data_IF_378900210876
#
_entry.id   IF_378900210876
#
_cell.length_a   1.000
_cell.length_b   1.000
_cell.length_c   1.000
_cell.angle_alpha   90.00
_cell.angle_beta   90.00
_cell.angle_gamma   90.00
#
_symmetry.space_group_name_H-M   'P 1'
#
loop_
_entity.id
_entity.type
_entity.pdbx_description
1 polymer ?
#
# COMPACT_ATOMS: atom_id res chain seq x y z
N UNK A 1 13.36 -7.40 -29.15
CA UNK A 1 13.52 -8.58 -28.44
C UNK A 1 12.11 -8.09 -27.32
N UNK A 2 11.10 -9.33 -27.15
CA UNK A 2 10.05 -9.13 -26.69
C UNK A 2 10.26 -9.40 -25.61
N UNK A 3 9.71 -8.13 -24.82
CA UNK A 3 9.66 -7.96 -23.06
C UNK A 3 8.58 -9.86 -23.18
N UNK A 4 9.13 -10.15 -22.31
CA UNK A 4 7.89 -11.49 -21.88
C UNK A 4 6.62 -10.90 -21.07
N UNK A 5 5.49 -11.31 -21.64
CA UNK A 5 4.62 -11.43 -20.55
C UNK A 5 5.11 -10.85 -18.97
N UNK A 6 4.88 -10.03 -18.36
CA UNK A 6 5.73 -9.30 -16.91
C UNK A 6 4.26 -9.75 -16.18
N UNK A 7 4.21 -10.50 -15.56
CA UNK A 7 2.25 -11.04 -14.62
C UNK A 7 3.12 -10.07 -13.45
N UNK A 8 1.41 -9.44 -12.96
CA UNK A 8 1.12 -8.77 -11.69
C UNK A 8 -0.35 -9.57 -11.09
N UNK A 9 0.49 -9.83 -9.96
CA UNK A 9 -0.69 -10.69 -9.03
C UNK A 9 -1.13 -9.55 -7.82
N UNK A 10 -2.47 -9.20 -7.61
CA UNK A 10 -3.19 -8.98 -6.89
C UNK A 10 -4.08 -9.90 -5.69
N UNK A 11 -3.58 -9.74 -4.64
CA UNK A 11 -3.71 -10.77 -3.16
C UNK A 11 -5.31 -10.51 -3.06
N UNK A 12 -5.83 -11.93 -3.19
CA UNK A 12 -7.10 -11.57 -2.81
C UNK A 12 -7.50 -12.81 -1.76
N UNK A 13 -7.44 -11.37 -0.78
CA UNK A 13 -7.47 -12.33 0.89
C UNK A 13 -8.79 -11.88 1.38
N UNK A 14 -9.82 -11.72 0.97
CA UNK A 14 -11.38 -11.66 1.24
C UNK A 14 -11.80 -10.65 2.25
N UNK A 15 -10.43 -9.38 1.78
CA UNK A 15 -11.00 -8.02 1.89
C UNK A 15 -10.11 -7.46 1.22
N UNK A 16 -10.76 -5.90 0.83
CA UNK A 16 -9.90 -4.87 0.27
C UNK A 16 -10.88 -4.42 -0.90
N UNK A 17 -10.52 -3.75 -1.48
CA UNK A 17 -11.52 -2.66 -3.16
C UNK A 17 -11.14 -3.12 -3.73
N UNK A 18 -10.20 -4.65 -4.19
CA UNK A 18 -10.30 -5.47 -5.41
C UNK A 18 -10.52 -4.77 -6.60
N UNK A 19 -11.79 -5.30 -6.86
CA UNK A 19 -12.31 -4.80 -8.27
C UNK A 19 -11.76 -3.30 -8.93
N UNK A 20 -12.17 -2.48 -8.02
CA UNK A 20 -11.65 -0.96 -8.08
C UNK A 20 -9.57 -1.30 -8.80
N UNK A 21 -8.88 -1.81 -8.04
CA UNK A 21 -7.50 -2.08 -8.65
C UNK A 21 -7.37 -2.80 -9.48
N UNK A 22 -7.75 -3.80 -9.79
CA UNK A 22 -7.95 -4.92 -10.55
C UNK A 22 -8.28 -4.29 -12.12
N UNK A 23 -9.09 -3.12 -11.72
CA UNK A 23 -9.22 -2.43 -13.15
C UNK A 23 -8.60 -1.16 -13.65
N UNK A 24 -8.07 -0.70 -12.81
CA UNK A 24 -7.18 0.74 -12.83
C UNK A 24 -5.66 -0.44 -13.23
N UNK A 25 -5.63 -1.65 -12.80
CA UNK A 25 -4.40 -2.14 -13.39
C UNK A 25 -4.38 -2.45 -14.76
N UNK A 26 -5.44 -3.56 -14.73
CA UNK A 26 -5.97 -4.06 -16.44
C UNK A 26 -6.17 -3.27 -17.51
N UNK A 27 -6.54 -1.35 -17.10
CA UNK A 27 -7.11 -0.67 -17.73
C UNK A 27 -4.70 -0.63 -18.51
N UNK A 28 -3.80 -0.75 -17.57
CA UNK A 28 -2.84 -0.10 -17.57
C UNK A 28 -1.86 -1.41 -18.20
N UNK A 29 -2.21 -2.41 -17.94
CA UNK A 29 -1.62 -3.89 -18.28
C UNK A 29 -2.11 -5.25 -18.55
N UNK A 30 -2.09 -5.86 -19.58
CA UNK A 30 -2.57 -6.73 -19.82
C UNK A 30 -2.57 -8.55 -18.52
N UNK A 31 -1.62 -8.48 -18.20
CA UNK A 31 -1.61 -9.78 -17.29
C UNK A 31 -1.41 -9.55 -15.96
N UNK A 32 -2.78 -9.02 -15.50
CA UNK A 32 -3.41 -8.67 -14.41
C UNK A 32 -3.94 -10.32 -14.09
N UNK A 33 -3.35 -10.74 -12.74
CA UNK A 33 -4.35 -12.18 -11.91
C UNK A 33 -4.93 -11.32 -10.25
N UNK A 34 -5.94 -11.33 -10.38
CA UNK A 34 -6.49 -11.65 -8.85
C UNK A 34 -6.60 -13.02 -8.53
N UNK A 35 -6.08 -13.42 -7.25
CA UNK A 35 -5.16 -14.51 -6.95
C UNK A 35 -5.30 -14.62 -5.37
N UNK A 36 -5.90 -15.66 -4.48
CA UNK A 36 -5.68 -16.44 -3.61
C UNK A 36 -4.24 -17.65 -3.33
N UNK A 37 -3.80 -18.08 -4.96
CA UNK A 37 -3.30 -18.90 -4.56
C UNK A 37 -1.42 -18.95 -4.18
N UNK A 38 -1.40 -19.40 -3.35
CA UNK A 38 0.50 -19.25 -2.91
C UNK A 38 1.21 -19.22 -4.49
N UNK A 39 1.19 -20.26 -4.77
CA UNK A 39 2.08 -20.89 -5.77
C UNK A 39 1.95 -19.52 -7.39
N UNK A 40 0.56 -18.97 -7.68
CA UNK A 40 0.68 -17.81 -8.48
C UNK A 40 1.63 -16.56 -7.70
N UNK A 41 1.07 -16.52 -6.49
CA UNK A 41 1.66 -14.95 -5.73
C UNK A 41 3.10 -15.18 -5.84
N UNK A 42 3.63 -16.17 -5.92
CA UNK A 42 5.36 -16.84 -5.86
C UNK A 42 5.88 -16.32 -7.04
N UNK A 43 5.21 -16.77 -8.10
CA UNK A 43 5.71 -17.02 -9.92
C UNK A 43 5.10 -15.73 -10.04
N UNK A 44 4.62 -14.80 -9.59
CA UNK A 44 4.38 -12.93 -9.92
C UNK A 44 6.08 -12.67 -10.44
N UNK A 45 5.76 -11.72 -11.65
CA UNK A 45 6.48 -10.95 -11.58
C UNK A 45 6.47 -9.37 -11.00
N UNK A 46 5.13 -8.92 -10.48
CA UNK A 46 4.68 -8.11 -9.26
C UNK A 46 3.68 -8.01 -8.54
N UNK A 47 3.64 -7.70 -7.07
CA UNK A 47 2.97 -7.86 -6.27
C UNK A 47 2.11 -6.84 -5.67
N UNK A 48 0.59 -6.97 -5.82
CA UNK A 48 0.02 -5.55 -5.16
C UNK A 48 -1.21 -6.62 -3.95
N UNK A 49 -0.66 -6.11 -2.90
CA UNK A 49 -1.40 -6.38 -2.03
C UNK A 49 -2.52 -4.44 -1.18
N UNK A 50 -3.80 -4.82 -1.69
CA UNK A 50 -5.00 -4.13 -1.74
C UNK A 50 -5.22 -3.67 0.02
N UNK A 51 -6.11 -2.78 0.32
CA UNK A 51 -6.56 -3.66 1.41
C UNK A 51 -7.66 -2.18 1.73
N UNK A 52 -9.08 -2.48 2.16
CA UNK A 52 -10.04 -1.10 2.93
C UNK A 52 -10.32 -2.52 4.24
N UNK A 53 -11.59 -1.87 5.41
CA UNK A 53 -11.82 -2.45 6.58
C UNK A 53 -11.11 -1.83 7.79
N UNK A 54 -11.35 -2.59 8.59
CA UNK A 54 -10.33 -3.45 9.80
C UNK A 54 -9.19 -3.58 9.77
N UNK A 55 -8.19 -3.04 10.24
CA UNK A 55 -6.69 -3.82 10.49
C UNK A 55 -6.60 -5.15 11.04
N UNK A 56 -7.61 -5.14 11.89
CA UNK A 56 -7.79 -6.44 12.56
C UNK A 56 -7.73 -7.89 11.99
N UNK A 57 -9.54 -7.08 11.34
CA UNK A 57 -9.74 -8.37 10.46
C UNK A 57 -8.75 -8.68 9.04
N UNK A 58 -8.48 -7.67 9.07
CA UNK A 58 -8.05 -8.20 7.41
C UNK A 58 -6.48 -8.67 7.47
N UNK A 59 -5.82 -8.74 8.64
CA UNK A 59 -4.52 -9.19 9.26
C UNK A 59 -4.79 -10.53 9.44
N UNK A 60 -6.21 -10.92 10.12
CA UNK A 60 -6.50 -12.03 10.58
C UNK A 60 -7.01 -13.16 9.60
N UNK A 61 -7.27 -12.17 8.32
CA UNK A 61 -8.15 -12.85 6.81
C UNK A 61 -6.61 -13.36 6.30
N UNK A 62 -5.96 -12.35 6.17
CA UNK A 62 -4.39 -12.90 5.38
C UNK A 62 -3.48 -13.86 6.04
N UNK A 63 -4.15 -13.83 7.49
CA UNK A 63 -3.28 -15.26 8.29
C UNK A 63 -3.76 -16.26 7.96
N UNK A 64 -5.33 -16.30 8.37
CA UNK A 64 -6.23 -17.50 8.04
C UNK A 64 -6.26 -18.32 6.67
N UNK A 65 -5.21 -17.43 5.78
CA UNK A 65 -5.94 -17.83 4.36
C UNK A 65 -3.92 -17.99 4.20
N UNK A 66 -3.35 -18.07 4.87
CA UNK A 66 -1.70 -18.70 5.11
C UNK A 66 -1.05 -17.70 3.97
N UNK A 67 -1.79 -16.49 3.88
CA UNK A 67 -0.59 -15.11 2.42
C UNK A 67 -0.19 -14.49 3.25
N UNK A 68 -0.15 -14.08 4.73
CA UNK A 68 0.70 -13.27 5.29
C UNK A 68 2.30 -13.96 5.33
N UNK A 69 2.45 -15.30 5.08
CA UNK A 69 3.55 -15.34 4.84
C UNK A 69 3.83 -15.65 3.37
N UNK A 70 3.21 -16.19 2.86
CA UNK A 70 3.60 -15.60 1.33
C UNK A 70 3.86 -14.40 0.83
N UNK A 71 3.65 -13.26 1.21
CA UNK A 71 3.64 -11.82 1.12
C UNK A 71 5.13 -11.66 1.85
N UNK A 72 4.99 -12.22 2.51
CA UNK A 72 6.62 -12.06 3.17
C UNK A 72 7.69 -12.83 2.54
N UNK A 73 7.46 -14.31 2.18
CA UNK A 73 8.45 -14.96 1.39
C UNK A 73 8.59 -14.07 -0.62
N UNK A 74 7.76 -13.60 -1.16
CA UNK A 74 7.35 -12.43 -2.14
C UNK A 74 8.76 -11.14 -2.23
N UNK A 75 8.45 -10.69 -0.67
CA UNK A 75 8.98 -9.76 -0.72
C UNK A 75 11.03 -9.90 -0.09
N UNK A 76 11.10 -10.80 0.22
CA UNK A 76 12.16 -11.89 0.87
C UNK A 76 13.33 -12.18 -0.87
N UNK A 77 12.47 -12.65 -1.73
CA UNK A 77 12.69 -12.68 -3.09
C UNK A 77 13.38 -11.78 -3.84
N UNK A 78 12.71 -9.64 -3.13
CA UNK A 78 12.97 -9.06 -3.98
C UNK A 78 11.97 -8.72 -5.18
N UNK A 79 10.51 -9.92 -5.04
CA UNK A 79 9.67 -9.17 -6.03
C UNK A 79 9.11 -7.58 -5.57
N UNK A 80 9.21 -7.00 -6.67
CA UNK A 80 8.25 -5.36 -6.38
C UNK A 80 6.73 -5.82 -5.59
N UNK A 81 6.90 -4.86 -4.67
CA UNK A 81 5.60 -5.42 -3.81
C UNK A 81 4.71 -4.28 -3.86
N UNK A 82 3.86 -3.66 -3.71
CA UNK A 82 3.07 -2.48 -3.80
C UNK A 82 2.03 -2.41 -2.40
N UNK A 83 2.24 -2.17 -1.49
CA UNK A 83 1.02 -2.45 -0.39
C UNK A 83 0.12 -1.36 -1.06
N UNK A 84 -1.48 -0.99 -0.88
CA UNK A 84 -2.64 0.09 -1.19
C UNK A 84 -3.52 0.18 0.19
N UNK A 85 -3.42 1.34 1.10
CA UNK A 85 -3.77 2.19 2.13
C UNK A 85 -3.73 0.60 3.35
N UNK A 86 -4.51 -0.62 3.30
CA UNK A 86 -4.71 -0.86 4.80
C UNK A 86 -3.73 -2.01 4.20
N UNK A 87 -3.71 -2.28 3.28
CA UNK A 87 -2.31 -3.38 2.57
C UNK A 87 -1.07 -2.91 3.12
N UNK A 88 -1.10 -1.27 2.81
CA UNK A 88 -0.02 -0.04 3.22
C UNK A 88 0.70 -0.49 4.98
N UNK A 89 -0.70 -0.42 5.58
CA UNK A 89 -0.46 -0.26 6.77
C UNK A 89 -0.02 -1.10 7.42
N UNK A 90 -0.76 -2.53 6.92
CA UNK A 90 0.08 -3.85 7.76
C UNK A 90 0.93 -4.84 7.58
N UNK A 91 1.99 -3.47 6.62
CA UNK A 91 3.66 -3.98 6.25
C UNK A 91 4.33 -3.31 7.90
N UNK A 92 3.63 -2.76 8.65
CA UNK A 92 4.61 -2.62 9.88
C UNK A 92 4.26 -3.50 11.04
N UNK A 93 4.77 -3.13 11.78
CA UNK A 93 4.77 -4.11 13.44
C UNK A 93 3.65 -3.93 14.15
N UNK A 94 2.49 -2.99 13.96
CA UNK A 94 1.49 -3.12 14.80
C UNK A 94 0.56 -2.24 13.89
N UNK A 95 -0.79 -2.14 15.08
CA UNK A 95 -2.05 -1.19 14.87
C UNK A 95 -2.43 -0.81 16.46
N UNK A 96 -2.87 0.64 16.22
CA UNK A 96 -3.31 0.69 17.77
C UNK A 96 -4.82 0.68 17.91
N UNK A 97 -5.19 0.11 16.25
CA UNK A 97 -7.30 -0.25 16.39
C UNK A 97 -7.63 -0.72 17.27
N UNK A 98 -8.65 -0.44 17.98
CA UNK A 98 -9.12 -1.40 19.01
C UNK A 98 -8.52 -1.04 20.02
N UNK A 99 -7.42 -0.53 20.05
CA UNK A 99 -6.58 -0.47 20.95
C UNK A 99 -7.09 0.12 23.00
N UNK A 100 -8.46 -0.40 23.12
CA UNK A 100 -9.37 0.37 24.02
C UNK A 100 -9.34 -0.51 25.78
N UNK A 101 -8.20 -1.64 25.08
CA UNK A 101 -7.73 -2.67 26.15
C UNK A 101 -6.28 -2.73 26.31
N UNK A 102 -5.93 -1.79 26.04
CA UNK A 102 -4.03 -1.55 25.64
C UNK A 102 -3.74 -2.46 24.50
N UNK A 103 -4.20 -3.82 23.99
CA UNK A 103 -3.50 -4.37 23.29
C UNK A 103 -3.62 -3.59 21.76
N UNK A 104 -2.65 -3.86 21.36
CA UNK A 104 -1.95 -3.88 19.67
C UNK A 104 -2.09 -4.75 19.23
N UNK A 105 -2.91 -4.81 17.78
CA UNK A 105 -2.49 -5.93 17.22
C UNK A 105 -1.59 -5.75 15.92
N UNK A 106 -0.49 -7.22 15.65
CA UNK A 106 0.00 -7.35 14.95
C UNK A 106 0.40 -7.11 13.68
N UNK A 107 0.63 -6.13 13.04
CA UNK A 107 1.12 -6.29 11.50
C UNK A 107 1.55 -7.78 10.88
N UNK A 108 2.82 -7.43 9.65
CA UNK A 108 3.38 -7.98 9.22
C UNK A 108 4.76 -8.04 9.68
N UNK A 109 5.25 -6.61 10.03
CA UNK A 109 6.16 -6.93 10.60
C UNK A 109 7.77 -6.83 9.41
N UNK A 110 7.29 -6.28 8.17
CA UNK A 110 8.47 -5.67 7.11
C UNK A 110 8.98 -4.61 7.72
N UNK A 111 8.28 -3.82 8.07
CA UNK A 111 9.19 -2.58 8.81
C UNK A 111 8.45 -2.04 9.95
N UNK A 112 9.74 -1.40 10.64
CA UNK A 112 9.28 -1.00 12.16
C UNK A 112 8.83 0.29 12.17
N UNK A 113 7.60 0.37 13.12
CA UNK A 113 6.45 1.42 13.42
C UNK A 113 5.25 0.83 13.53
N UNK A 114 4.28 2.10 14.03
CA UNK A 114 2.93 1.61 14.15
C UNK A 114 1.88 2.59 13.45
N UNK A 115 0.64 1.79 13.73
CA UNK A 115 -0.41 2.42 12.71
C UNK A 115 -1.08 3.19 13.75
N UNK A 116 -1.42 4.43 14.19
CA UNK A 116 -1.92 5.46 15.18
C UNK A 116 -3.35 5.44 14.41
N UNK A 117 -4.07 6.31 15.59
CA UNK A 117 -5.66 6.85 14.83
C UNK A 117 -4.71 8.41 14.83
N UNK A 118 -5.50 8.97 14.17
CA UNK A 118 -5.80 10.35 13.63
C UNK A 118 -6.11 11.38 14.97
N UNK A 119 -5.21 12.12 15.46
CA UNK A 119 -5.80 12.64 16.96
C UNK A 119 -7.20 13.53 16.58
N UNK A 120 -8.61 13.49 17.50
CA UNK A 120 -9.51 13.96 17.42
C UNK A 120 -9.75 14.79 18.09
N UNK A 121 -8.89 15.24 18.64
CA UNK A 121 -8.97 16.84 19.53
C UNK A 121 -8.65 18.14 19.08
N UNK A 122 -7.98 17.62 17.42
CA UNK A 122 -7.86 18.74 16.82
C UNK A 122 -8.91 19.61 16.26
N UNK A 123 -9.65 19.55 15.86
CA UNK A 123 -11.11 19.91 15.18
C UNK A 123 -11.50 19.23 13.97
N UNK A 124 -10.60 18.62 13.59
CA UNK A 124 -10.92 18.22 12.20
C UNK A 124 -11.70 16.75 12.05
N UNK A 125 -12.15 16.41 11.14
CA UNK A 125 -13.15 15.13 10.63
C UNK A 125 -12.45 14.13 10.69
N UNK A 126 -12.24 12.79 11.08
CA UNK A 126 -12.25 11.99 11.24
C UNK A 126 -13.10 10.70 10.88
N UNK A 127 -12.92 9.85 9.31
CA UNK A 127 -12.17 9.31 8.72
C UNK A 127 -11.17 11.27 8.34
N UNK A 128 -10.09 11.07 7.68
CA UNK A 128 -9.34 11.66 6.90
C UNK A 128 -9.77 11.81 5.38
N UNK A 129 -10.71 11.85 4.61
CA UNK A 129 -11.47 11.79 3.42
C UNK A 129 -11.72 13.25 2.67
N UNK A 130 -11.01 12.72 1.56
CA UNK A 130 -11.23 14.01 0.08
C UNK A 130 -9.73 13.59 -0.21
N UNK A 131 -9.19 14.76 -0.83
CA UNK A 131 -8.52 14.86 -2.61
C UNK A 131 -6.92 16.16 -0.93
N UNK A 132 -5.95 15.42 -0.96
CA UNK A 132 -5.15 15.87 -0.10
C UNK A 132 -3.36 15.52 -1.05
N UNK A 133 -2.81 16.80 -1.00
CA UNK A 133 -1.41 16.94 -1.74
C UNK A 133 0.03 15.97 -0.75
N UNK A 134 0.67 15.24 -1.81
CA UNK A 134 1.91 14.37 -1.42
C UNK A 134 3.00 15.14 -1.02
N UNK A 135 3.44 15.82 -0.23
CA UNK A 135 4.65 15.95 -0.35
C UNK A 135 6.03 15.25 -0.19
N UNK A 136 6.59 15.03 -1.15
CA UNK A 136 7.31 13.76 -1.84
C UNK A 136 9.13 14.85 -0.78
N UNK A 137 9.22 13.58 -0.75
CA UNK A 137 10.21 13.42 0.99
C UNK A 137 11.81 13.45 -0.27
N UNK A 138 11.59 12.50 -1.34
CA UNK A 138 12.30 11.98 -1.74
C UNK A 138 12.22 11.39 -3.26
N UNK A 139 13.42 11.25 -4.06
CA UNK A 139 13.34 10.16 -5.51
C UNK A 139 12.53 9.10 -4.58
N UNK A 140 11.47 8.85 -5.90
CA UNK A 140 10.90 7.41 -5.95
C UNK A 140 10.49 6.87 -7.06
N UNK A 141 10.54 5.76 -7.79
CA UNK A 141 9.85 5.44 -8.98
C UNK A 141 8.45 5.55 -9.13
N UNK A 142 7.78 5.19 -7.87
CA UNK A 142 6.10 5.38 -7.84
C UNK A 142 6.05 7.20 -8.43
N UNK A 143 6.70 8.00 -7.86
CA UNK A 143 6.64 9.40 -8.37
C UNK A 143 7.28 10.16 -9.56
N UNK A 144 7.66 9.46 -10.09
CA UNK A 144 8.99 9.48 -11.12
C UNK A 144 7.57 10.27 -12.68
N UNK A 145 8.83 11.08 -12.53
CA UNK A 145 7.38 12.21 -14.17
C UNK A 145 6.04 13.25 -13.27
N UNK A 146 5.97 12.66 -12.13
CA UNK A 146 4.86 14.08 -11.62
C UNK A 146 5.04 15.20 -11.10
N UNK A 147 4.28 15.89 -11.24
CA UNK A 147 4.53 17.38 -10.99
C UNK A 147 4.43 17.72 -9.70
N UNK A 148 4.66 18.71 -9.45
CA UNK A 148 5.27 18.95 -7.75
C UNK A 148 4.16 19.19 -7.06
N UNK A 149 3.88 18.96 -5.65
CA UNK A 149 3.14 18.51 -4.54
C UNK A 149 1.75 17.90 -5.35
N UNK A 150 1.57 16.47 -6.21
CA UNK A 150 0.61 15.83 -6.88
C UNK A 150 -0.67 15.98 -5.54
N UNK A 151 -1.77 15.82 -6.01
CA UNK A 151 -3.53 15.72 -5.32
C UNK A 151 -4.02 14.13 -5.40
N UNK A 152 -3.93 13.67 -4.41
CA UNK A 152 -4.34 11.96 -4.31
C UNK A 152 -5.88 11.95 -3.41
N UNK A 153 -6.59 10.75 -3.28
CA UNK A 153 -7.23 10.65 -3.00
C UNK A 153 -7.16 10.20 -1.52
N UNK A 154 -7.66 10.48 0.09
CA UNK A 154 -7.81 9.45 1.24
C UNK A 154 -8.97 8.73 1.58
N UNK A 155 -9.00 7.85 2.14
CA UNK A 155 -9.57 7.68 3.21
C UNK A 155 -9.66 6.77 4.42
N UNK A 156 -9.03 7.41 5.77
CA UNK A 156 -8.82 6.48 6.28
C UNK A 156 -8.58 7.54 8.11
N UNK A 157 -8.84 6.52 8.85
CA UNK A 157 -9.04 6.71 10.30
C UNK A 157 -7.42 6.61 11.24
N UNK A 158 -6.74 6.13 10.72
CA UNK A 158 -5.50 6.06 11.29
C UNK A 158 -4.38 5.68 9.97
N UNK A 159 -2.84 6.24 10.48
CA UNK A 159 -1.78 6.75 9.92
C UNK A 159 -0.64 5.75 10.53
N UNK A 160 0.41 5.67 9.44
CA UNK A 160 1.77 5.14 9.62
C UNK A 160 2.72 6.27 9.97
N UNK A 161 3.30 5.59 11.42
CA UNK A 161 4.58 6.22 12.19
C UNK A 161 5.56 5.83 11.32
N UNK A 162 6.61 5.53 10.69
CA UNK A 162 7.04 4.86 10.37
C UNK A 162 8.61 4.78 11.27
N UNK A 163 9.27 4.20 12.22
CA UNK A 163 10.37 4.18 13.26
C UNK A 163 11.76 4.63 11.92
N UNK A 164 11.92 4.15 11.03
CA UNK A 164 12.82 4.59 10.08
C UNK A 164 11.97 5.45 9.03
N UNK A 165 12.49 6.67 9.24
CA UNK A 165 12.18 8.17 8.25
C UNK A 165 12.65 7.96 6.77
N UNK A 166 13.93 7.23 6.71
CA UNK A 166 14.73 7.09 5.75
C UNK A 166 14.21 5.74 5.08
N UNK A 167 13.27 5.51 4.87
CA UNK A 167 12.38 4.47 3.79
C UNK A 167 10.61 5.31 3.44
N UNK A 168 10.77 6.48 3.74
CA UNK A 168 9.50 7.48 3.50
C UNK A 168 9.60 8.44 2.38
N UNK A 169 8.73 8.01 1.63
CA UNK A 169 9.17 8.80 0.48
C UNK A 169 7.81 9.95 -0.21
N UNK A 170 6.64 9.91 0.73
CA UNK A 170 6.08 11.20 0.75
C UNK A 170 5.29 11.48 1.50
N UNK A 171 5.04 12.36 2.64
CA UNK A 171 4.18 12.60 3.35
C UNK A 171 3.02 13.75 3.15
N UNK A 172 1.98 13.65 4.12
CA UNK A 172 0.79 14.83 3.60
C UNK A 172 0.53 15.62 5.20
N UNK A 173 0.06 16.54 5.00
CA UNK A 173 -0.55 17.27 6.24
C UNK A 173 -2.29 16.96 6.45
N UNK A 174 -2.69 16.60 7.13
CA UNK A 174 -3.83 16.58 8.19
C UNK A 174 -4.04 17.34 9.21
N UNK A 175 -4.01 18.33 10.39
CA UNK A 175 -3.19 18.76 11.32
C UNK A 175 -2.38 18.39 11.87
N UNK A 176 -2.04 16.94 11.30
CA UNK A 176 -0.62 16.07 11.83
C UNK A 176 0.24 16.14 10.66
N UNK A 177 1.51 16.35 10.66
CA UNK A 177 2.19 15.08 9.27
C UNK A 177 2.16 14.29 9.53
N UNK A 178 1.66 13.09 8.16
CA UNK A 178 1.30 12.09 8.87
C UNK A 178 2.27 11.10 7.18
N UNK A 179 3.09 10.01 7.34
CA UNK A 179 3.80 8.98 6.35
C UNK A 179 2.70 8.73 5.67
N UNK A 180 3.08 8.90 4.39
CA UNK A 180 1.68 8.56 3.11
C UNK A 180 2.40 7.65 2.47
N UNK A 181 3.74 7.36 2.05
CA UNK A 181 4.29 6.70 0.99
C UNK A 181 5.79 5.71 1.75
N UNK A 182 5.66 5.35 1.38
CA UNK A 182 7.20 4.35 1.43
C UNK A 182 7.79 3.63 0.34
N UNK A 183 9.16 3.59 0.25
CA UNK A 183 10.03 2.90 -0.74
C UNK A 183 11.14 2.80 0.06
N UNK A 184 11.58 0.98 -0.52
CA UNK A 184 12.75 0.80 0.41
C UNK A 184 12.80 -0.46 -0.43
N UNK A 185 14.13 -0.77 -1.16
CA UNK A 185 14.41 -2.15 -2.16
C UNK A 185 13.29 -2.11 -3.17
N UNK A 186 12.88 -3.72 -3.24
CA UNK A 186 11.63 -3.73 -3.85
C UNK A 186 10.33 -3.43 -3.39
N UNK A 187 10.22 -2.84 -1.95
CA UNK A 187 8.89 -2.85 -1.65
C UNK A 187 8.55 -0.84 -1.29
N UNK A 188 7.26 -1.03 -2.25
CA UNK A 188 6.47 0.20 -1.88
C UNK A 188 4.95 0.04 -1.53
N UNK A 189 4.52 1.74 -0.96
CA UNK A 189 3.37 1.58 -0.16
C UNK A 189 3.11 2.71 -0.20
N UNK A 190 1.35 2.57 -0.46
CA UNK A 190 0.84 4.31 -0.22
C UNK A 190 -0.46 4.56 0.72
N UNK A 191 -0.67 5.38 1.37
CA UNK A 191 -1.94 5.43 2.29
C UNK A 191 -3.01 5.82 1.43
N UNK A 192 -3.09 6.28 0.54
CA UNK A 192 -3.98 7.00 -0.37
C UNK A 192 -4.12 5.41 -1.37
N UNK A 193 -5.10 5.76 -2.47
CA UNK A 193 -5.80 4.97 -2.99
C UNK A 193 -5.59 5.43 -4.25
N UNK A 194 -4.52 4.99 -5.01
CA UNK A 194 -4.05 5.63 -6.45
C UNK A 194 -5.16 4.64 -7.90
N UNK A 195 -6.20 4.00 -7.15
CA UNK A 195 -7.03 3.36 -8.00
C UNK A 195 -8.21 4.78 -8.11
N UNK A 196 -8.14 5.58 -7.11
CA UNK A 196 -9.72 6.34 -7.05
C UNK A 196 -8.61 8.14 -7.34
N UNK A 197 -7.75 7.51 -7.62
CA UNK A 197 -6.67 9.52 -7.73
C UNK A 197 -7.06 10.32 -8.89
N UNK A 198 -7.71 9.54 -9.91
CA UNK A 198 -7.69 10.39 -11.36
C UNK A 198 -6.28 9.80 -12.03
N UNK A 199 -6.17 10.79 -12.87
CA UNK A 199 -4.94 10.74 -13.70
C UNK A 199 -3.57 10.57 -12.85
N UNK A 200 -2.96 10.99 -11.97
CA UNK A 200 -2.19 11.18 -11.34
C UNK A 200 -2.05 9.50 -10.73
N UNK A 201 -3.18 9.02 -9.95
CA UNK A 201 -3.05 7.77 -9.62
C UNK A 201 -2.94 6.55 -10.65
N UNK A 202 -3.48 7.05 -11.95
CA UNK A 202 -2.92 6.16 -12.96
C UNK A 202 -1.60 6.12 -13.51
N UNK A 203 -0.87 7.51 -13.00
CA UNK A 203 0.58 7.43 -13.47
C UNK A 203 1.30 6.49 -12.61
N UNK A 204 1.20 6.85 -10.71
CA UNK A 204 1.74 6.20 -9.83
C UNK A 204 1.59 4.63 -10.28
N UNK A 205 0.24 3.88 -10.44
CA UNK A 205 0.28 2.14 -10.69
C UNK A 205 0.93 2.18 -12.10
N UNK A 206 0.97 3.33 -13.34
CA UNK A 206 2.13 2.63 -14.26
C UNK A 206 3.25 2.75 -14.36
N UNK A 207 3.60 3.61 -13.11
CA UNK A 207 4.97 3.79 -12.58
C UNK A 207 5.53 2.48 -11.85
N UNK A 208 4.65 1.99 -10.81
CA UNK A 208 4.98 0.45 -10.79
C UNK A 208 4.54 -0.35 -11.54
N UNK A 209 4.55 -0.42 -12.19
CA UNK A 209 3.98 -1.56 -13.24
C UNK A 209 5.61 -1.66 -14.37
N UNK A 210 6.19 -0.19 -14.31
CA UNK A 210 7.30 -0.01 -15.14
C UNK A 210 8.99 -0.49 -13.94
N UNK A 211 8.74 -0.45 -12.87
CA UNK A 211 9.59 -1.00 -11.97
C UNK A 211 9.45 -2.59 -12.13
N UNK A 212 8.23 -3.36 -12.19
CA UNK A 212 8.23 -4.57 -12.40
C UNK A 212 8.79 -5.57 -13.47
N UNK A 213 8.71 -4.18 -14.63
CA UNK A 213 8.95 -5.11 -16.35
C UNK A 213 10.91 -4.46 -15.90
N UNK A 214 10.79 -3.28 -15.38
CA UNK A 214 12.91 -3.35 -15.20
C UNK A 214 13.61 -4.43 -14.15
N UNK A 215 12.80 -5.40 -13.74
CA UNK A 215 13.92 -6.29 -12.60
C UNK A 215 14.37 -7.17 -13.66
#
# INVERSE_FOLDING_TARGET
MGLGACRVAVIDYEAGNIGSVQKALAFIHNEIVVTRRPDEIMNADGVVLPGVGAFKDCIENLRSTGLSDVVKKVIRKGVPFLGICLGYQMLFDYSEEHAEDGKTVRGLGIFSGAVKHIPRNMGLKVPHMGWNNLQIQKDSPLFAGLQEDPYVYFIHSYYVDAKDKSIVTAKSCYGIEIDVAIGKENVHGTQFHPEKSGDIGMAILTNFIKVVKNQ
#
